data_IF_899847190462
#
_entry.id   IF_899847190462
#
_cell.length_a   1.000
_cell.length_b   1.000
_cell.length_c   1.000
_cell.angle_alpha   90.00
_cell.angle_beta   90.00
_cell.angle_gamma   90.00
#
_symmetry.space_group_name_H-M   'P 1'
#
loop_
_entity.id
_entity.type
_entity.pdbx_description
1 polymer ?
#
# COMPACT_ATOMS: atom_id res chain seq x y z
N UNK A 1 -1.51 13.44 0.29
CA UNK A 1 -0.35 12.28 0.85
C UNK A 1 -1.00 12.23 2.32
N UNK A 2 -1.43 13.90 2.95
CA UNK A 2 -1.98 14.05 4.00
C UNK A 2 -3.24 13.27 4.29
N UNK A 3 -4.03 13.53 3.30
CA UNK A 3 -5.95 13.02 3.09
C UNK A 3 -5.53 11.46 3.70
N UNK A 4 -4.97 11.00 2.45
CA UNK A 4 -4.24 9.43 2.57
C UNK A 4 -3.73 8.59 4.07
N UNK A 5 -3.41 9.72 4.79
CA UNK A 5 -2.68 9.54 5.92
C UNK A 5 -3.69 9.30 7.04
N UNK A 6 -4.64 10.35 7.00
CA UNK A 6 -5.94 10.30 8.51
C UNK A 6 -6.31 9.03 7.60
N UNK A 7 -6.91 8.97 6.38
CA UNK A 7 -7.91 8.62 6.23
C UNK A 7 -7.43 6.35 6.70
N UNK A 8 -6.01 5.98 6.63
CA UNK A 8 -5.16 5.12 6.87
C UNK A 8 -5.55 5.11 8.19
N UNK A 9 -5.32 6.11 9.31
CA UNK A 9 -5.25 6.40 10.96
C UNK A 9 -6.76 6.43 11.04
N UNK A 10 -7.73 6.47 10.89
CA UNK A 10 -9.03 6.29 11.29
C UNK A 10 -9.37 5.29 10.48
N UNK A 11 -8.73 4.40 9.87
CA UNK A 11 -9.63 3.00 9.47
C UNK A 11 -8.83 2.16 10.57
N UNK A 12 -7.81 2.16 11.13
CA UNK A 12 -6.94 1.51 11.98
C UNK A 12 -7.25 1.79 13.41
N UNK A 13 -7.95 3.03 13.68
CA UNK A 13 -8.09 3.26 14.79
C UNK A 13 -9.80 2.66 14.89
N UNK A 14 -10.62 2.08 13.85
CA UNK A 14 -11.76 1.22 14.03
C UNK A 14 -11.97 0.00 14.18
N UNK A 15 -10.31 -0.50 13.70
CA UNK A 15 -10.24 -1.61 13.57
C UNK A 15 -10.31 -2.49 14.93
N UNK A 16 -10.96 -3.04 15.42
CA UNK A 16 -11.25 -3.44 17.07
C UNK A 16 -10.45 -4.31 16.86
N UNK A 17 -11.40 -5.20 15.81
CA UNK A 17 -10.82 -6.92 16.01
C UNK A 17 -9.54 -7.08 15.05
N UNK A 18 -8.51 -6.15 15.02
CA UNK A 18 -7.42 -6.30 14.69
C UNK A 18 -7.13 -6.77 13.23
N UNK A 19 -8.21 -6.66 12.43
CA UNK A 19 -8.18 -7.42 10.92
C UNK A 19 -6.99 -7.30 10.05
N UNK A 20 -6.58 -5.73 10.17
CA UNK A 20 -5.75 -5.54 9.55
C UNK A 20 -3.54 -5.82 9.82
N UNK A 21 -3.85 -5.85 11.22
CA UNK A 21 -2.80 -6.61 11.69
C UNK A 21 -2.37 -8.28 11.14
N UNK A 22 -3.87 -8.54 11.91
CA UNK A 22 -3.79 -10.26 11.45
C UNK A 22 -3.38 -10.56 9.73
N UNK A 23 -3.98 -9.45 8.91
CA UNK A 23 -3.93 -9.72 7.19
C UNK A 23 -2.53 -9.21 6.60
N UNK A 24 -1.61 -8.23 7.69
CA UNK A 24 -0.46 -8.30 7.38
C UNK A 24 0.62 -8.94 8.04
N UNK A 25 0.52 -9.51 8.90
CA UNK A 25 1.24 -10.82 9.60
C UNK A 25 1.30 -11.98 9.35
N UNK A 26 -0.07 -12.34 8.89
CA UNK A 26 -0.50 -13.62 8.29
C UNK A 26 0.59 -13.79 6.90
N UNK A 27 0.38 -12.40 6.59
CA UNK A 27 1.07 -12.59 4.81
C UNK A 27 2.68 -12.04 4.90
N UNK A 28 3.28 -11.77 6.20
CA UNK A 28 4.47 -11.31 6.29
C UNK A 28 5.73 -11.51 5.20
N UNK A 29 5.65 -13.12 5.79
CA UNK A 29 6.90 -14.09 5.66
C UNK A 29 6.35 -14.23 3.45
N UNK A 30 5.53 -13.78 3.08
CA UNK A 30 5.37 -13.93 1.61
C UNK A 30 4.93 -12.66 1.09
N UNK A 31 3.89 -12.14 0.35
CA UNK A 31 3.98 -11.02 -0.45
C UNK A 31 4.20 -9.79 0.55
N UNK A 32 3.86 -9.33 1.42
CA UNK A 32 4.13 -8.06 2.15
C UNK A 32 5.72 -7.86 2.24
N UNK A 33 6.70 -8.48 2.59
CA UNK A 33 7.64 -8.92 2.79
C UNK A 33 8.72 -8.87 1.06
N UNK A 34 7.55 -9.32 0.03
CA UNK A 34 8.31 -9.03 -1.29
C UNK A 34 7.77 -7.78 -2.16
N UNK A 35 6.92 -6.89 -1.52
CA UNK A 35 6.30 -5.75 -1.80
C UNK A 35 7.54 -4.55 -1.34
N UNK A 36 7.65 -5.14 -0.18
CA UNK A 36 8.89 -3.68 0.86
C UNK A 36 10.31 -4.13 0.07
N UNK A 37 10.50 -5.19 0.08
CA UNK A 37 11.98 -5.10 -0.51
C UNK A 37 12.02 -5.12 -1.80
N UNK A 38 11.29 -5.22 -2.51
CA UNK A 38 11.14 -5.02 -4.18
C UNK A 38 11.58 -2.78 -4.50
N UNK A 39 12.45 -2.38 -5.03
CA UNK A 39 13.13 -1.23 -5.31
C UNK A 39 11.72 -0.60 -6.23
N UNK A 40 11.29 -1.43 -7.59
CA UNK A 40 10.71 -1.42 -8.75
C UNK A 40 9.20 -0.61 -8.13
N UNK A 41 8.62 -0.90 -6.97
CA UNK A 41 7.27 -0.45 -6.49
C UNK A 41 7.72 0.87 -5.04
N UNK A 42 9.41 1.21 -5.24
CA UNK A 42 9.41 2.57 -4.76
C UNK A 42 9.49 3.57 -5.41
N UNK A 43 8.84 4.67 -5.22
CA UNK A 43 8.60 5.73 -6.13
C UNK A 43 9.68 6.77 -6.28
N UNK A 44 10.65 6.60 -5.03
CA UNK A 44 11.61 7.73 -4.96
C UNK A 44 12.87 6.88 -5.82
N UNK A 45 13.24 5.36 -6.09
CA UNK A 45 13.90 4.40 -7.11
C UNK A 45 13.75 5.42 -8.45
N UNK A 46 12.35 5.42 -9.30
CA UNK A 46 12.50 6.09 -10.26
C UNK A 46 12.44 7.37 -10.68
N UNK A 47 12.41 8.08 -9.38
CA UNK A 47 12.50 9.77 -9.61
C UNK A 47 14.08 9.66 -9.84
N UNK A 48 15.38 8.86 -9.18
CA UNK A 48 16.23 8.73 -9.39
C UNK A 48 17.13 8.27 -10.68
N UNK A 49 15.94 7.07 -10.65
CA UNK A 49 16.19 6.79 -12.11
C UNK A 49 16.28 7.72 -13.52
N UNK A 50 15.27 8.80 -13.32
CA UNK A 50 15.08 9.67 -14.52
C UNK A 50 15.92 10.85 -14.29
N UNK A 51 16.43 11.01 -13.27
CA UNK A 51 17.25 12.16 -12.66
C UNK A 51 19.05 11.92 -13.04
N UNK A 52 18.76 10.58 -13.41
CA UNK A 52 20.41 10.16 -13.74
C UNK A 52 21.02 10.05 -12.19
N UNK A 53 20.54 9.73 -10.57
CA UNK A 53 21.22 9.55 -9.60
C UNK A 53 20.72 8.01 -9.25
N UNK A 54 21.49 8.84 -8.04
CA UNK A 54 21.46 7.56 -6.93
C UNK A 54 20.63 8.55 -5.51
N UNK A 55 20.03 9.22 -5.40
CA UNK A 55 19.45 9.51 -4.35
C UNK A 55 18.30 8.79 -3.54
N UNK A 56 17.94 7.53 -3.94
CA UNK A 56 17.20 6.73 -3.16
C UNK A 56 17.31 5.72 -2.64
N UNK A 57 18.68 5.22 -2.62
CA UNK A 57 18.90 4.28 -1.66
C UNK A 57 18.62 4.38 -0.39
N UNK A 58 19.45 5.47 0.28
CA UNK A 58 18.80 5.67 1.99
C UNK A 58 17.49 5.77 2.09
N UNK A 59 16.90 6.52 1.45
CA UNK A 59 15.48 6.15 1.47
C UNK A 59 14.77 5.75 1.75
N UNK A 60 15.09 4.31 0.90
CA UNK A 60 14.90 2.95 0.28
C UNK A 60 15.09 2.27 1.62
N UNK A 61 16.46 2.11 2.56
CA UNK A 61 16.81 2.13 3.51
C UNK A 61 15.94 1.82 4.94
N UNK A 62 15.70 2.96 4.95
CA UNK A 62 15.64 3.99 5.93
C UNK A 62 13.49 3.20 5.68
N UNK A 63 12.91 2.89 4.74
CA UNK A 63 11.58 3.40 4.48
C UNK A 63 11.44 1.54 4.64
N UNK A 64 12.90 0.42 4.18
CA UNK A 64 12.31 -0.92 4.84
C UNK A 64 12.50 -1.40 6.22
N UNK A 65 13.81 0.02 6.93
CA UNK A 65 13.51 -0.45 8.73
C UNK A 65 12.49 0.12 9.41
N UNK A 66 11.75 1.14 8.70
CA UNK A 66 10.67 1.79 9.12
C UNK A 66 9.42 0.34 8.86
N UNK A 67 8.77 -0.40 7.71
CA UNK A 67 8.17 -0.98 7.85
C UNK A 67 8.29 -2.69 8.91
N UNK A 68 9.94 -2.61 8.86
CA UNK A 68 9.97 -4.08 9.91
C UNK A 68 9.89 -3.67 10.97
N UNK A 69 10.08 -1.82 11.79
CA UNK A 69 10.43 -1.80 12.76
C UNK A 69 8.74 -1.64 13.17
N UNK A 70 7.44 -1.09 12.19
CA UNK A 70 6.42 -1.22 12.74
C UNK A 70 5.47 -2.23 12.65
N UNK A 71 6.09 -3.52 12.11
CA UNK A 71 5.84 -4.83 12.39
C UNK A 71 5.74 -5.36 13.66
N UNK A 72 7.18 -5.24 14.19
CA UNK A 72 7.97 -5.43 15.36
C UNK A 72 6.89 -5.02 16.52
N UNK A 73 6.27 -3.68 16.35
CA UNK A 73 5.95 -2.93 17.30
C UNK A 73 4.61 -2.92 17.10
N UNK A 74 3.86 -3.67 16.43
CA UNK A 74 2.33 -3.78 16.04
C UNK A 74 2.06 -2.21 15.46
N UNK A 75 2.62 -0.67 14.75
CA UNK A 75 2.59 0.11 14.25
C UNK A 75 1.49 -0.21 13.29
N UNK A 76 0.35 -0.63 12.95
CA UNK A 76 -0.06 -1.08 11.68
C UNK A 76 -0.38 0.05 10.34
N UNK A 77 -0.81 1.07 11.18
CA UNK A 77 -1.25 2.63 10.33
C UNK A 77 0.31 2.95 9.43
N UNK A 78 1.39 2.81 9.82
CA UNK A 78 2.91 3.06 9.69
C UNK A 78 3.05 1.59 8.43
N UNK A 79 2.66 0.43 8.67
CA UNK A 79 3.00 -0.41 8.07
C UNK A 79 1.56 -0.12 6.85
N UNK A 80 0.36 -0.27 7.17
CA UNK A 80 -0.35 0.07 5.74
C UNK A 80 -0.22 1.08 4.98
N UNK A 81 0.07 2.11 5.73
CA UNK A 81 0.79 3.53 4.76
C UNK A 81 2.30 2.93 3.62
N UNK A 82 2.95 2.46 4.37
CA UNK A 82 4.45 1.56 3.07
C UNK A 82 3.50 1.02 2.49
N UNK A 83 3.11 0.00 2.37
CA UNK A 83 2.63 -1.59 1.95
C UNK A 83 1.06 -0.90 0.71
N UNK A 84 0.49 0.03 0.93
CA UNK A 84 -0.43 0.82 0.19
C UNK A 84 0.34 2.06 -0.94
N UNK A 85 1.76 2.31 -0.23
CA UNK A 85 2.31 3.49 -0.64
C UNK A 85 3.27 2.68 -2.31
N UNK A 86 3.64 1.60 -1.65
CA UNK A 86 4.21 0.69 -3.22
C UNK A 86 3.09 -0.17 -3.83
N UNK A 87 2.05 -0.37 -3.26
CA UNK A 87 0.76 -0.83 -4.35
C UNK A 87 0.20 0.40 -5.39
N UNK A 88 0.86 1.29 -4.94
CA UNK A 88 0.18 2.78 -5.15
C UNK A 88 1.17 2.95 -6.90
N UNK A 89 2.38 2.84 -6.41
CA UNK A 89 3.18 2.55 -7.63
C UNK A 89 3.24 1.79 -8.68
N UNK A 90 2.66 0.51 -8.00
CA UNK A 90 2.39 -0.62 -8.67
C UNK A 90 1.18 -0.44 -9.58
N UNK A 91 0.11 -0.19 -9.29
CA UNK A 91 -1.28 0.32 -10.19
C UNK A 91 -0.45 1.57 -10.93
N UNK A 92 0.13 2.41 -10.71
CA UNK A 92 0.41 3.59 -11.95
C UNK A 92 1.50 2.81 -13.21
N UNK A 93 1.97 1.55 -12.55
CA UNK A 93 3.07 0.73 -13.81
C UNK A 93 1.88 -0.16 -15.19
N UNK A 94 0.65 -0.18 -13.96
CA UNK A 94 -0.33 -1.06 -14.48
C UNK A 94 -1.13 0.09 -15.89
N UNK A 95 -1.65 1.40 -15.17
CA UNK A 95 -2.37 1.83 -16.07
C UNK A 95 -1.62 3.32 -16.86
N UNK A 96 -0.57 3.37 -16.58
CA UNK A 96 0.24 4.13 -17.53
C UNK A 96 1.67 4.00 -17.68
N UNK A 97 1.71 2.68 -18.01
CA UNK A 97 3.13 1.96 -18.48
C UNK A 97 3.79 1.12 -17.52
N UNK A 98 4.84 0.19 -18.56
CA UNK A 98 5.67 -0.99 -17.70
C UNK A 98 5.24 -2.18 -17.31
N UNK A 99 4.19 -2.69 -17.87
CA UNK A 99 3.11 -3.80 -17.86
C UNK A 99 2.90 -3.67 -19.63
N UNK A 100 3.55 -4.43 -20.25
CA UNK A 100 4.04 -5.09 -21.39
C UNK A 100 2.98 -6.27 -21.82
N UNK A 101 2.46 -6.33 -22.69
CA UNK A 101 1.76 -7.87 -22.89
C UNK A 101 2.60 -8.90 -22.85
N UNK A 102 2.72 -10.24 -22.11
CA UNK A 102 3.59 -11.64 -21.91
C UNK A 102 4.58 -11.01 -21.81
N UNK A 103 5.56 -10.11 -20.92
CA UNK A 103 6.31 -9.43 -20.36
C UNK A 103 6.23 -10.26 -18.87
N UNK A 104 7.77 -10.54 -18.67
CA UNK A 104 7.86 -11.02 -17.11
C UNK A 104 8.30 -10.57 -16.53
N UNK A 105 8.71 -9.39 -16.33
CA UNK A 105 9.43 -8.46 -15.81
C UNK A 105 8.67 -8.10 -14.52
N UNK A 106 7.33 -8.13 -14.62
CA UNK A 106 6.48 -7.13 -13.71
C UNK A 106 6.06 -8.67 -13.00
N UNK A 107 5.69 -9.32 -13.45
CA UNK A 107 4.43 -10.30 -13.48
C UNK A 107 4.54 -11.05 -11.45
N UNK A 108 5.60 -11.05 -11.26
CA UNK A 108 5.82 -11.25 -9.47
C UNK A 108 5.18 -10.24 -8.61
N UNK A 109 5.28 -8.73 -8.97
CA UNK A 109 5.08 -7.78 -8.20
C UNK A 109 3.97 -7.82 -8.37
N UNK A 110 2.92 -7.78 -9.43
CA UNK A 110 1.07 -7.93 -9.85
C UNK A 110 1.20 -9.51 -8.69
N UNK A 111 1.33 -10.07 -9.18
CA UNK A 111 0.51 -11.26 -8.59
C UNK A 111 0.43 -10.78 -7.13
N UNK A 112 1.54 -10.49 -6.52
CA UNK A 112 1.81 -10.18 -4.89
C UNK A 112 0.97 -9.40 -4.69
N UNK A 113 0.92 -7.87 -5.64
CA UNK A 113 0.13 -6.86 -5.29
C UNK A 113 -0.93 -7.58 -5.24
N UNK A 114 -1.93 -7.80 -6.27
CA UNK A 114 -3.20 -8.48 -6.28
C UNK A 114 -3.54 -9.40 -5.03
N UNK A 115 -2.49 -9.88 -4.70
CA UNK A 115 -2.88 -10.80 -3.02
C UNK A 115 -2.99 -10.11 -1.76
N UNK A 116 -1.83 -8.96 -1.97
CA UNK A 116 -2.30 -7.93 -0.91
C UNK A 116 -3.98 -7.01 -1.14
N UNK A 117 -3.98 -6.93 -2.31
CA UNK A 117 -5.10 -6.14 -2.56
C UNK A 117 -6.56 -7.08 -2.32
N UNK A 118 -6.70 -8.58 -2.39
CA UNK A 118 -7.44 -9.13 -2.50
C UNK A 118 -7.90 -9.97 -1.06
N UNK A 119 -7.05 -9.63 0.13
CA UNK A 119 -6.93 -9.46 1.50
C UNK A 119 -7.46 -8.70 1.89
N UNK A 120 -6.86 -7.44 1.45
CA UNK A 120 -7.08 -5.84 2.44
C UNK A 120 -8.31 -5.11 2.23
N UNK A 121 -9.07 -4.99 0.50
CA UNK A 121 -10.23 -4.31 -0.39
C UNK A 121 -11.53 -4.95 1.23
N UNK A 122 -11.31 -6.46 1.42
CA UNK A 122 -12.56 -7.08 2.44
C UNK A 122 -12.53 -5.82 4.26
N UNK A 123 -11.49 -6.09 4.36
CA UNK A 123 -11.27 -5.33 6.09
C UNK A 123 -11.63 -3.95 5.63
N UNK A 124 -11.00 -3.02 4.65
CA UNK A 124 -11.38 -1.45 4.54
C UNK A 124 -13.20 -1.15 4.55
N UNK A 125 -13.55 -1.81 3.27
CA UNK A 125 -14.79 -2.10 3.06
C UNK A 125 -15.89 -2.15 4.37
N UNK A 126 -15.39 -3.47 4.92
CA UNK A 126 -15.98 -3.41 6.40
C UNK A 126 -16.39 -2.72 7.55
N UNK A 127 -15.03 -2.44 7.82
CA UNK A 127 -15.18 -0.94 8.98
C UNK A 127 -15.77 0.02 8.12
N UNK A 128 -15.85 0.45 6.77
CA UNK A 128 -16.08 1.67 6.29
C UNK A 128 -17.47 1.30 6.45
N UNK A 129 -18.51 0.19 5.86
CA UNK A 129 -19.71 -0.16 5.99
C UNK A 129 -20.47 -0.02 7.33
N UNK A 130 -19.78 -0.84 8.31
CA UNK A 130 -19.47 -0.76 9.85
C UNK A 130 -19.34 0.34 10.43
N UNK A 131 -18.62 1.20 10.04
CA UNK A 131 -18.87 3.13 10.57
C UNK A 131 -19.29 3.67 9.17
N UNK A 132 -20.54 3.55 8.66
CA UNK A 132 -21.26 4.50 7.67
C UNK A 132 -21.38 5.97 7.95
N UNK A 133 -21.46 6.36 9.58
CA UNK A 133 -22.08 7.67 10.13
C UNK A 133 -20.41 8.12 10.22
N UNK A 134 -19.39 7.92 9.49
CA UNK A 134 -17.95 8.62 9.77
C UNK A 134 -17.78 9.21 8.39
N UNK A 135 -17.38 10.88 8.85
CA UNK A 135 -17.03 11.15 7.59
C UNK A 135 -15.36 10.51 6.88
N UNK A 136 -15.75 9.88 5.48
CA UNK A 136 -14.70 8.72 4.55
C UNK A 136 -13.88 9.61 4.01
N UNK A 137 -13.79 11.57 4.10
CA UNK A 137 -13.40 12.14 2.91
C UNK A 137 -14.26 12.49 2.08
N UNK A 138 -13.63 13.51 1.06
CA UNK A 138 -14.59 14.05 -0.33
C UNK A 138 -15.06 12.91 -0.89
N UNK A 139 -16.04 12.23 -1.46
CA UNK A 139 -15.78 11.38 -2.59
C UNK A 139 -15.74 12.56 -4.34
N UNK A 140 -14.76 11.79 -5.00
CA UNK A 140 -14.04 12.03 -5.85
C UNK A 140 -15.32 12.04 -7.25
N UNK A 141 -16.03 10.90 -6.87
CA UNK A 141 -17.03 10.73 -8.12
C UNK A 141 -18.52 10.45 -6.86
N UNK A 142 -19.41 11.81 -6.88
CA UNK A 142 -20.05 11.41 -6.35
C UNK A 142 -21.48 10.89 -6.73
N UNK A 143 -22.64 10.24 -6.58
CA UNK A 143 -23.67 10.24 -6.93
C UNK A 143 -24.65 11.34 -7.78
N UNK A 144 -24.92 11.91 -8.31
CA UNK A 144 -25.85 12.78 -8.94
C UNK A 144 -27.25 11.98 -9.27
N UNK A 145 -28.24 12.75 -9.13
CA UNK A 145 -29.13 13.08 -9.49
C UNK A 145 -29.74 13.23 -10.55
N UNK A 146 -30.23 12.59 -11.68
CA UNK A 146 -30.51 13.36 -12.85
C UNK A 146 -31.78 14.28 -12.74
#
# INVERSE_FOLDING_TARGET
>A
RKSFKQFIQQLVELDSDRHFYNCLWKNYSGFVRSLIENRFVFSPFWGSHYAGNHDWEDSYERSKKAAFNALANERVSVLLEIVLDRLYVLRNQLMHGGATYQSQVNRSQVKDGCRMMTELLPVIITIMMQHADKGWGQIYYPVIKD
#
